data_IF_038363403904
#
_entry.id   IF_038363403904
#
_cell.length_a   1.000
_cell.length_b   1.000
_cell.length_c   1.000
_cell.angle_alpha   90.00
_cell.angle_beta   90.00
_cell.angle_gamma   90.00
#
_symmetry.space_group_name_H-M   'P 1'
#
loop_
_entity.id
_entity.type
_entity.pdbx_description
1 polymer ?
#
# COMPACT_ATOMS: atom_id res chain seq x y z
N UNK A 1 5.47 5.06 -4.41
CA UNK A 1 5.20 3.65 -4.95
C UNK A 1 5.41 2.63 -3.56
N UNK A 2 4.36 1.54 -3.89
CA UNK A 2 4.15 0.42 -3.13
C UNK A 2 5.03 -0.77 -3.74
N UNK A 3 5.40 -1.36 -2.55
CA UNK A 3 6.60 -2.26 -3.36
C UNK A 3 5.91 -3.65 -2.80
N UNK A 4 5.88 -5.12 -3.20
CA UNK A 4 5.89 -6.23 -3.31
C UNK A 4 5.96 -6.78 -1.94
N UNK A 5 5.44 -7.72 -1.19
CA UNK A 5 6.06 -8.90 -0.37
C UNK A 5 4.89 -9.63 0.03
N UNK A 6 5.13 -10.93 0.30
CA UNK A 6 4.49 -12.34 0.88
C UNK A 6 4.24 -12.33 2.33
N UNK A 7 4.00 -11.07 2.82
CA UNK A 7 3.64 -11.01 4.10
C UNK A 7 2.16 -10.02 4.79
N UNK A 8 1.57 -10.01 3.53
CA UNK A 8 0.44 -9.39 3.58
C UNK A 8 -0.81 -9.80 2.89
N UNK A 9 -2.41 -9.71 3.27
CA UNK A 9 -3.19 -10.79 2.14
C UNK A 9 -4.19 -9.35 1.62
N UNK A 10 -4.44 -10.10 0.37
CA UNK A 10 -5.01 -8.94 -0.37
C UNK A 10 -5.84 -7.60 0.18
N UNK A 11 -7.26 -8.44 1.40
CA UNK A 11 -7.58 -7.55 1.86
C UNK A 11 -7.34 -6.69 2.40
N UNK A 12 -6.33 -7.04 3.45
CA UNK A 12 -5.20 -5.96 3.56
C UNK A 12 -4.25 -4.86 3.18
N UNK A 13 -4.22 -5.14 2.03
CA UNK A 13 -3.72 -3.96 1.15
C UNK A 13 -5.10 -3.01 0.42
N UNK A 14 -5.83 -3.51 0.18
CA UNK A 14 -7.05 -2.67 -0.38
C UNK A 14 -7.42 -2.35 0.92
N UNK A 15 -7.95 -2.72 1.99
CA UNK A 15 -8.15 -1.70 3.16
C UNK A 15 -7.23 -0.76 3.13
N UNK A 16 -5.67 -0.49 3.27
CA UNK A 16 -4.80 0.55 3.35
C UNK A 16 -5.26 1.16 2.49
N UNK A 17 -5.35 0.86 1.28
CA UNK A 17 -5.13 1.51 -0.29
C UNK A 17 -6.67 2.69 -0.35
N UNK A 18 -7.99 2.12 0.32
CA UNK A 18 -9.19 3.20 0.58
C UNK A 18 -8.87 3.94 1.73
N UNK A 19 -8.72 3.32 2.81
CA UNK A 19 -8.23 4.34 4.20
C UNK A 19 -7.41 5.45 3.67
N UNK A 20 -5.75 5.66 3.24
CA UNK A 20 -4.85 5.90 3.24
C UNK A 20 -4.81 6.80 2.02
N UNK A 21 -4.82 6.40 0.75
CA UNK A 21 -4.75 6.96 -0.70
C UNK A 21 -6.24 7.36 -0.95
N UNK A 22 -7.65 7.17 -0.17
CA UNK A 22 -9.12 7.55 -0.35
C UNK A 22 -9.13 6.81 -2.19
N UNK A 23 -8.74 5.88 -2.45
CA UNK A 23 -9.29 4.82 -3.77
C UNK A 23 -10.47 4.52 -3.09
N UNK A 24 -11.54 3.91 -4.28
CA UNK A 24 -12.61 3.32 -4.08
C UNK A 24 -12.00 1.71 -3.88
N UNK A 25 -12.48 0.51 -3.47
CA UNK A 25 -12.10 -0.65 -3.44
C UNK A 25 -11.70 -1.44 -4.76
N UNK A 26 -12.34 -0.64 -5.74
CA UNK A 26 -12.33 -1.40 -7.44
C UNK A 26 -10.72 -1.56 -7.76
N UNK A 27 -10.70 0.22 -7.32
CA UNK A 27 -8.95 0.66 -7.76
C UNK A 27 -7.94 0.23 -6.95
N UNK A 28 -8.59 0.14 -5.67
CA UNK A 28 -7.35 -0.52 -4.68
C UNK A 28 -7.13 -1.74 -4.72
N UNK A 29 -8.21 -2.90 -5.33
CA UNK A 29 -8.42 -4.37 -6.03
C UNK A 29 -7.17 -4.32 -7.04
N UNK A 30 -7.10 -3.63 -7.81
CA UNK A 30 -6.56 -3.33 -9.25
C UNK A 30 -5.14 -2.97 -8.79
N UNK A 31 -5.16 -2.40 -7.86
CA UNK A 31 -3.65 -1.57 -6.95
C UNK A 31 -2.69 -3.45 -6.48
N UNK A 32 -3.47 -3.83 -5.84
CA UNK A 32 -2.98 -4.73 -4.68
C UNK A 32 -2.80 -6.10 -5.94
N UNK A 33 -3.66 -6.26 -7.01
CA UNK A 33 -3.40 -7.03 -8.60
C UNK A 33 -2.01 -6.67 -9.07
N UNK A 34 -1.66 -5.20 -9.37
CA UNK A 34 -0.72 -4.77 -9.92
C UNK A 34 0.47 -5.12 -9.51
N UNK A 35 0.59 -5.15 -8.06
CA UNK A 35 1.57 -4.93 -7.00
C UNK A 35 2.27 -6.51 -7.01
N UNK A 36 1.12 -7.05 -6.68
CA UNK A 36 1.63 -8.66 -6.46
C UNK A 36 2.35 -9.50 -7.99
N UNK A 37 2.03 -8.77 -9.17
CA UNK A 37 2.43 -9.07 -10.01
C UNK A 37 3.63 -8.72 -10.89
N UNK A 38 3.75 -7.21 -11.00
CA UNK A 38 4.74 -6.30 -11.30
C UNK A 38 5.97 -6.03 -9.87
N UNK A 39 5.74 -6.55 -8.91
CA UNK A 39 6.70 -6.12 -7.43
C UNK A 39 6.23 -4.94 -7.40
N UNK A 40 5.66 -3.64 -8.10
CA UNK A 40 5.41 -2.32 -7.74
C UNK A 40 4.40 -2.21 -7.89
N UNK A 41 4.01 -1.05 -7.63
CA UNK A 41 2.71 0.24 -7.97
C UNK A 41 2.55 1.51 -7.74
N UNK A 42 2.10 2.67 -8.61
CA UNK A 42 2.23 3.92 -8.16
C UNK A 42 0.68 4.10 -7.48
N UNK A 43 0.86 4.41 -6.55
CA UNK A 43 -0.39 4.50 -5.54
C UNK A 43 -1.05 6.03 -5.53
N UNK A 44 0.07 6.55 -5.28
CA UNK A 44 -0.29 8.35 -5.03
C UNK A 44 0.53 8.74 -6.15
N UNK A 45 0.13 10.29 -6.65
CA UNK A 45 1.06 10.85 -7.45
C UNK A 45 0.60 12.63 -7.23
N UNK A 46 1.43 13.51 -7.21
CA UNK A 46 1.27 15.07 -6.39
C UNK A 46 2.16 15.38 -6.10
N UNK A 47 1.87 16.09 -5.23
CA UNK A 47 2.61 17.16 -4.31
C UNK A 47 3.95 16.32 -3.55
N UNK A 48 4.95 16.85 -3.64
CA UNK A 48 5.63 15.80 -2.47
C UNK A 48 5.08 15.80 -1.47
N UNK A 49 4.98 17.16 -0.64
CA UNK A 49 4.74 17.13 0.76
C UNK A 49 3.14 16.18 0.77
N UNK A 50 2.39 16.24 0.12
CA UNK A 50 1.05 14.69 0.20
C UNK A 50 1.81 13.91 -0.33
N UNK A 51 2.63 13.46 -0.70
CA UNK A 51 2.83 11.96 -0.93
C UNK A 51 4.11 11.61 0.52
N UNK A 52 4.60 12.66 0.92
CA UNK A 52 5.10 11.97 2.00
C UNK A 52 4.60 11.60 3.24
N UNK A 53 2.80 12.35 3.19
CA UNK A 53 2.24 12.27 4.45
C UNK A 53 1.33 11.23 3.85
N UNK A 54 1.18 10.78 2.54
CA UNK A 54 1.03 9.58 2.34
C UNK A 54 1.70 8.23 2.39
N UNK A 55 2.89 8.78 2.11
CA UNK A 55 4.06 7.45 2.80
C UNK A 55 4.13 7.10 4.09
N UNK A 56 4.41 8.21 4.91
CA UNK A 56 4.23 7.85 5.95
C UNK A 56 3.22 7.35 6.83
N UNK A 57 1.73 7.14 6.57
CA UNK A 57 0.49 6.92 6.69
C UNK A 57 0.86 5.01 6.36
N UNK A 58 1.14 4.58 5.49
CA UNK A 58 1.46 3.52 4.85
C UNK A 58 2.21 3.19 5.50
N UNK A 59 3.80 3.40 6.08
CA UNK A 59 4.14 2.57 6.92
C UNK A 59 3.78 2.58 7.74
N UNK A 60 3.26 3.34 8.70
CA UNK A 60 2.21 3.30 9.86
C UNK A 60 1.24 2.36 10.06
N UNK A 61 1.01 2.00 9.23
CA UNK A 61 -0.63 1.67 8.93
C UNK A 61 -0.61 0.16 10.25
N UNK A 62 0.79 -0.61 10.16
CA UNK A 62 0.57 -1.80 11.30
C UNK A 62 0.48 -2.73 10.72
N UNK A 63 0.89 -4.40 11.10
CA UNK A 63 0.39 -5.43 10.71
C UNK A 63 -0.51 -6.45 9.96
N UNK A 64 -0.40 -6.92 9.16
CA UNK A 64 -1.89 -7.28 8.79
C UNK A 64 -2.15 -8.55 9.93
N UNK A 65 -3.44 -8.51 10.49
CA UNK A 65 -3.88 -9.48 11.96
C UNK A 65 -4.20 -10.79 11.18
N UNK A 66 -4.22 -10.79 9.57
CA UNK A 66 -4.49 -12.16 8.75
C UNK A 66 -3.39 -12.87 9.20
N UNK A 67 -2.55 -12.61 8.76
CA UNK A 67 -1.16 -13.00 8.44
C UNK A 67 0.01 -13.08 9.95
N UNK A 68 0.37 -14.16 10.32
CA UNK A 68 1.44 -14.34 11.69
C UNK A 68 2.60 -14.14 10.92
N UNK A 69 3.26 -13.89 9.94
CA UNK A 69 4.13 -13.56 9.76
C UNK A 69 4.31 -11.92 9.20
N UNK A 70 2.85 -11.36 8.85
CA UNK A 70 3.42 -9.75 9.03
C UNK A 70 3.33 -9.28 10.17
N UNK A 71 4.48 -8.54 10.56
CA UNK A 71 5.19 -8.09 11.63
C UNK A 71 5.10 -6.12 11.67
N UNK A 72 4.32 -5.63 10.48
CA UNK A 72 4.84 -4.42 10.14
C UNK A 72 3.80 -4.25 8.96
N UNK A 73 3.32 -2.96 8.18
CA UNK A 73 3.02 -2.62 7.05
C UNK A 73 3.86 -2.44 5.63
N UNK A 74 2.96 -2.78 4.62
CA UNK A 74 3.79 -2.85 3.36
C UNK A 74 4.96 -1.69 3.07
N UNK A 75 5.81 -2.11 2.27
CA UNK A 75 6.91 -1.11 1.96
C UNK A 75 6.31 0.03 1.08
N UNK A 76 6.58 1.46 1.11
CA UNK A 76 6.50 2.62 0.45
C UNK A 76 7.56 3.36 0.25
N UNK A 77 8.07 4.02 -0.86
CA UNK A 77 9.05 4.70 -1.25
C UNK A 77 8.94 6.31 -2.25
N UNK A 78 8.92 7.37 -2.34
CA UNK A 78 8.75 8.15 -2.92
C UNK A 78 10.06 8.02 -4.07
N UNK A 79 9.46 8.00 -5.28
CA UNK A 79 10.34 8.79 -6.74
C UNK A 79 9.72 10.11 -6.75
N UNK A 80 11.00 10.79 -7.82
CA UNK A 80 11.18 11.55 -8.25
C UNK A 80 11.23 11.72 -9.54
#
# INVERSE_FOLDING_TARGET
MLWDDNEHTYEYVIEMLVEICMMTVEKAFLHAVQVDKEKRTVVFSGELEHAEHVQERILNYGADPRMSNSKGSMSATLER
#
